data_IF_150955083207
#
_entry.id   IF_150955083207
#
_cell.length_a   1.000
_cell.length_b   1.000
_cell.length_c   1.000
_cell.angle_alpha   90.00
_cell.angle_beta   90.00
_cell.angle_gamma   90.00
#
_symmetry.space_group_name_H-M   'P 1'
#
loop_
_entity.id
_entity.type
_entity.pdbx_description
1 polymer ?
#
# COMPACT_ATOMS: atom_id res chain seq x y z
N UNK A 1 2.23 3.88 12.66
CA UNK A 1 0.78 4.90 12.51
C UNK A 1 0.08 3.97 11.06
N UNK A 2 -1.06 4.10 10.71
CA UNK A 2 -1.37 3.30 9.53
C UNK A 2 -1.15 4.62 8.16
N UNK A 3 -0.86 3.72 7.40
CA UNK A 3 -0.65 4.40 5.94
C UNK A 3 -1.33 3.98 4.86
N UNK A 4 -2.38 4.50 3.87
CA UNK A 4 -3.39 3.82 3.11
C UNK A 4 -2.15 4.23 1.48
N UNK A 5 -1.09 3.68 1.13
CA UNK A 5 -1.30 3.98 -0.40
C UNK A 5 -1.95 3.32 -1.51
N UNK A 6 -2.57 4.35 -1.99
CA UNK A 6 -3.39 4.02 -3.42
C UNK A 6 -2.15 4.44 -4.28
N UNK A 7 -2.40 3.33 -5.71
CA UNK A 7 -1.53 3.65 -6.87
C UNK A 7 -2.66 3.41 -8.22
N UNK A 8 -2.91 4.44 -8.62
CA UNK A 8 -3.09 4.70 -10.01
C UNK A 8 -1.96 4.25 -10.98
N UNK A 9 -2.44 3.23 -11.65
CA UNK A 9 -1.51 2.10 -12.97
C UNK A 9 -2.06 1.82 -13.73
N UNK A 10 -2.01 1.98 -15.17
CA UNK A 10 -2.58 1.49 -16.19
C UNK A 10 -1.91 -0.19 -16.34
N UNK A 11 -2.85 -1.03 -15.59
CA UNK A 11 -2.80 -2.27 -15.79
C UNK A 11 -2.82 -3.39 -16.99
N UNK A 12 -3.55 -2.47 -17.87
CA UNK A 12 -3.67 -3.55 -18.90
C UNK A 12 -2.82 -3.41 -20.40
N UNK A 13 -1.26 -3.24 -19.95
CA UNK A 13 -0.08 -3.24 -20.28
C UNK A 13 0.60 -3.90 -19.89
N UNK A 14 1.81 -4.70 -20.35
CA UNK A 14 2.45 -5.52 -19.66
C UNK A 14 3.71 -4.31 -18.70
N UNK A 15 4.04 -2.82 -19.25
CA UNK A 15 4.60 -2.46 -18.35
C UNK A 15 4.12 -2.01 -16.91
N UNK A 16 2.87 -1.70 -17.25
CA UNK A 16 2.10 -1.09 -15.65
C UNK A 16 1.71 -1.93 -14.84
N UNK A 17 1.42 -3.44 -15.06
CA UNK A 17 1.71 -4.93 -14.09
C UNK A 17 3.02 -5.04 -13.86
N UNK A 18 3.93 -5.11 -14.52
CA UNK A 18 5.21 -5.10 -13.86
C UNK A 18 5.80 -3.74 -13.06
N UNK A 19 5.33 -2.75 -13.03
CA UNK A 19 5.48 -1.56 -12.47
C UNK A 19 4.73 -1.75 -10.91
N UNK A 20 3.07 -2.47 -11.20
CA UNK A 20 2.61 -2.42 -9.80
C UNK A 20 2.88 -3.76 -8.85
N UNK A 21 3.75 -4.88 -9.72
CA UNK A 21 4.43 -5.46 -9.26
C UNK A 21 5.51 -5.24 -8.17
N UNK A 22 5.94 -4.35 -8.84
CA UNK A 22 7.51 -4.19 -8.03
C UNK A 22 7.01 -2.78 -6.87
N UNK A 23 5.76 -2.37 -6.84
CA UNK A 23 5.42 -1.70 -6.12
C UNK A 23 4.67 -2.18 -4.86
N UNK A 24 4.20 -3.06 -5.22
CA UNK A 24 3.36 -4.10 -4.79
C UNK A 24 4.25 -4.74 -3.45
N UNK A 25 5.86 -5.44 -3.98
CA UNK A 25 6.94 -6.24 -3.36
C UNK A 25 6.89 -5.00 -2.28
N UNK A 26 7.31 -3.68 -2.39
CA UNK A 26 8.02 -3.08 -1.68
C UNK A 26 7.02 -2.44 -0.80
N UNK A 27 5.49 -2.33 -0.90
CA UNK A 27 4.65 -2.35 0.06
C UNK A 27 4.07 -3.49 0.79
N UNK A 28 4.17 -4.70 0.72
CA UNK A 28 4.24 -5.75 1.61
C UNK A 28 4.86 -5.77 2.87
N UNK A 29 6.58 -5.21 2.10
CA UNK A 29 7.51 -5.22 3.32
C UNK A 29 7.03 -4.51 4.39
N UNK A 30 6.54 -3.52 4.94
CA UNK A 30 5.23 -2.57 5.71
C UNK A 30 4.47 -3.09 5.78
N UNK A 31 3.61 -3.94 5.12
CA UNK A 31 2.55 -4.08 5.66
C UNK A 31 1.33 -5.08 4.61
N UNK A 32 0.30 -5.01 4.25
CA UNK A 32 -0.24 -5.50 3.39
C UNK A 32 -1.15 -4.96 1.93
N UNK A 33 -1.67 -5.65 1.10
CA UNK A 33 -2.87 -5.41 -0.71
C UNK A 33 -3.38 -5.60 0.13
N UNK A 34 -4.46 -4.81 0.19
CA UNK A 34 -6.10 -4.83 0.47
C UNK A 34 -6.77 -4.96 -0.73
N UNK A 35 -6.55 -4.17 -1.89
CA UNK A 35 -7.32 -3.94 -3.53
C UNK A 35 -6.19 -4.54 -4.21
N UNK A 36 -6.91 -4.08 -5.39
CA UNK A 36 -5.81 -4.65 -6.79
C UNK A 36 -4.62 -3.48 -6.65
N UNK A 37 -4.88 -2.37 -6.17
CA UNK A 37 -3.42 -1.01 -6.64
C UNK A 37 -3.70 -0.24 -5.20
N UNK A 38 -4.05 -1.10 -3.98
CA UNK A 38 -4.24 -0.13 -2.76
C UNK A 38 -3.70 -0.92 -1.67
N UNK A 39 -3.01 -0.23 -0.45
CA UNK A 39 -2.05 -0.94 0.64
C UNK A 39 -2.41 -0.26 1.65
N UNK A 40 -2.22 -1.17 2.61
CA UNK A 40 -2.35 -0.89 4.34
C UNK A 40 -0.90 -1.17 4.41
N UNK A 41 -0.05 0.31 5.01
CA UNK A 41 1.07 0.29 5.44
C UNK A 41 0.86 0.38 7.31
N UNK A 42 2.00 -0.12 8.21
CA UNK A 42 1.42 0.07 9.19
C UNK A 42 3.36 0.22 9.91
N UNK A 43 4.03 1.83 9.43
CA UNK A 43 4.75 2.62 9.73
C UNK A 43 5.50 3.52 10.52
N UNK A 44 6.41 3.81 11.49
CA UNK A 44 6.98 5.13 11.60
C UNK A 44 7.15 5.80 10.86
N UNK A 45 7.47 7.18 11.29
CA UNK A 45 7.91 8.33 10.17
C UNK A 45 9.01 8.46 9.71
N UNK A 46 10.29 7.60 9.82
CA UNK A 46 11.40 6.59 9.22
C UNK A 46 11.11 6.18 7.79
N UNK A 47 10.01 4.68 8.58
CA UNK A 47 9.72 3.56 7.57
C UNK A 47 9.16 4.55 6.34
N UNK A 48 8.38 5.89 6.58
CA UNK A 48 7.22 6.00 5.44
C UNK A 48 8.45 6.50 4.81
N UNK A 49 9.01 7.61 4.88
CA UNK A 49 10.20 8.29 4.20
C UNK A 49 11.13 7.22 3.54
N UNK A 50 11.56 6.18 3.85
CA UNK A 50 12.18 5.11 3.02
C UNK A 50 11.36 4.56 1.86
N UNK A 51 10.20 4.22 2.35
CA UNK A 51 9.09 3.57 1.42
C UNK A 51 8.70 4.31 0.59
N UNK A 52 8.50 5.90 0.90
CA UNK A 52 8.24 7.06 -0.37
C UNK A 52 9.33 7.02 -1.37
N UNK A 53 10.60 6.57 -0.69
CA UNK A 53 11.68 6.95 -1.93
C UNK A 53 11.93 5.75 -2.68
N UNK A 54 11.43 4.32 -1.84
CA UNK A 54 11.51 3.05 -2.95
C UNK A 54 10.27 2.88 -3.86
N UNK A 55 9.42 3.49 -3.45
CA UNK A 55 8.03 3.82 -4.88
C UNK A 55 8.29 4.83 -5.49
N UNK A 56 8.98 5.99 -5.37
CA UNK A 56 9.00 6.83 -6.10
C UNK A 56 10.73 6.48 -7.02
N UNK A 57 11.04 5.64 -7.16
CA UNK A 57 12.12 5.21 -7.77
C UNK A 57 11.58 4.46 -8.88
N UNK A 58 9.92 3.38 -8.73
CA UNK A 58 9.81 2.48 -9.23
C UNK A 58 8.02 3.05 -10.34
N UNK A 59 7.56 4.07 -9.66
CA UNK A 59 6.58 4.38 -10.18
C UNK A 59 7.17 5.52 -11.81
N UNK A 60 6.24 5.45 -12.77
CA UNK A 60 6.37 6.23 -13.86
C UNK A 60 5.68 7.48 -13.37
N UNK A 61 6.29 8.56 -13.45
CA UNK A 61 5.66 9.66 -13.05
C UNK A 61 5.05 10.59 -14.72
N UNK A 62 5.11 10.16 -15.34
CA UNK A 62 4.15 10.97 -16.57
C UNK A 62 3.17 10.03 -16.55
N UNK A 63 2.98 9.02 -16.44
CA UNK A 63 1.77 7.74 -16.60
C UNK A 63 1.09 7.45 -15.23
N UNK A 64 1.60 7.57 -13.98
CA UNK A 64 1.08 6.74 -13.19
C UNK A 64 0.80 8.11 -11.73
N UNK A 65 0.16 7.30 -10.47
CA UNK A 65 -0.16 8.12 -9.57
C UNK A 65 0.02 7.97 -8.57
N UNK A 66 1.00 8.00 -7.20
CA UNK A 66 1.15 7.58 -5.78
C UNK A 66 0.24 8.75 -4.59
N UNK A 67 -0.89 7.49 -3.91
CA UNK A 67 -1.52 8.62 -2.83
C UNK A 67 -1.22 7.84 -1.74
N UNK A 68 -1.04 8.74 -0.37
CA UNK A 68 -0.61 8.43 0.48
C UNK A 68 -1.51 8.96 1.56
N UNK A 69 -2.18 8.38 2.25
CA UNK A 69 -2.87 8.77 3.10
C UNK A 69 -3.03 8.66 4.76
N UNK A 70 -2.17 9.51 5.38
CA UNK A 70 -1.87 8.78 6.97
C UNK A 70 -2.95 8.90 8.02
N UNK A 71 -3.35 7.86 8.28
CA UNK A 71 -4.53 7.29 9.13
C UNK A 71 -4.70 7.51 10.92
N UNK A 72 -2.80 7.48 10.56
CA UNK A 72 -2.64 7.90 12.13
C UNK A 72 -2.45 6.59 13.08
N UNK A 73 -2.44 7.03 14.18
CA UNK A 73 -2.08 5.33 15.08
C UNK A 73 -3.14 4.99 16.06
N UNK A 74 -4.34 5.81 15.73
CA UNK A 74 -5.90 4.57 16.38
C UNK A 74 -6.54 4.70 14.82
N UNK A 75 -6.25 3.28 14.13
CA UNK A 75 -6.43 3.47 12.55
C UNK A 75 -8.07 2.54 12.45
N UNK A 76 -7.97 1.69 13.82
CA UNK A 76 -8.83 0.63 13.52
C UNK A 76 -10.06 0.73 13.29
N UNK A 77 -10.91 2.44 13.88
CA UNK A 77 -12.37 2.34 13.93
C UNK A 77 -12.31 3.42 12.71
N UNK A 78 -11.13 3.46 11.70
CA UNK A 78 -11.23 4.54 10.49
C UNK A 78 -11.60 4.20 9.35
N UNK A 79 -10.97 2.75 9.45
CA UNK A 79 -11.16 1.87 7.81
C UNK A 79 -12.01 1.00 8.05
N UNK A 80 -13.05 0.79 7.05
CA UNK A 80 -14.09 -0.29 6.75
C UNK A 80 -13.63 -0.94 5.36
N UNK A 81 -14.20 -2.29 5.34
CA UNK A 81 -14.00 -2.62 3.97
C UNK A 81 -15.38 -3.57 4.09
N UNK A 82 -15.62 -3.49 2.76
CA UNK A 82 -17.22 -4.44 1.91
C UNK A 82 -16.68 -5.07 0.85
N UNK A 83 -17.74 -6.04 0.95
CA UNK A 83 -17.09 -7.37 -0.07
C UNK A 83 -16.25 -8.65 0.10
N UNK A 84 -16.39 -9.22 -0.84
CA UNK A 84 -15.77 -10.51 -0.74
C UNK A 84 -14.01 -11.15 -0.10
N UNK A 85 -13.39 -9.88 -0.07
CA UNK A 85 -11.81 -10.25 0.29
C UNK A 85 -11.90 -10.16 2.23
N UNK A 86 -11.39 -11.16 2.33
CA UNK A 86 -10.90 -11.26 3.99
C UNK A 86 -9.57 -10.54 3.94
N UNK A 87 -9.37 -9.25 4.41
CA UNK A 87 -7.65 -8.75 4.98
C UNK A 87 -7.68 -9.31 6.86
N UNK A 88 -6.09 -9.09 6.55
CA UNK A 88 -5.92 -9.81 8.01
C UNK A 88 -5.54 -8.05 8.47
N UNK A 89 -5.99 -8.72 9.84
CA UNK A 89 -5.59 -7.41 10.81
C UNK A 89 -3.93 -7.37 11.17
N UNK A 90 -3.40 -6.52 10.88
CA UNK A 90 -2.52 -5.90 11.20
C UNK A 90 -1.36 -5.74 12.49
N UNK A 91 -2.61 -4.99 13.64
CA UNK A 91 -2.54 -4.77 14.61
C UNK A 91 -2.48 -5.95 15.41
N UNK A 92 -2.78 -7.47 15.21
CA UNK A 92 -3.15 -8.19 15.91
C UNK A 92 -2.11 -9.66 15.86
N UNK A 93 -1.63 -10.32 16.56
CA UNK A 93 -0.66 -11.14 16.59
C UNK A 93 -1.13 -12.57 15.45
N UNK A 94 -0.52 -12.76 14.54
CA UNK A 94 -0.58 -13.95 13.60
C UNK A 94 -1.14 -15.44 14.51
N UNK A 95 -1.76 -15.91 14.60
CA UNK A 95 -2.07 -17.51 15.07
C UNK A 95 -2.32 -18.10 13.85
N UNK A 96 -1.42 -19.38 14.51
CA UNK A 96 -1.27 -20.86 13.13
C UNK A 96 -1.71 -21.27 13.68
#
# INVERSE_FOLDING_TARGET
MMVIVSYDVNTETASGKKRLRNVSKICNDYGQRVQNSVFECLVDSTKLEEMKERLLKVYDEECDSLYFFNVGKKYENKVQSYGCKQVLDLGKPVVF
#
